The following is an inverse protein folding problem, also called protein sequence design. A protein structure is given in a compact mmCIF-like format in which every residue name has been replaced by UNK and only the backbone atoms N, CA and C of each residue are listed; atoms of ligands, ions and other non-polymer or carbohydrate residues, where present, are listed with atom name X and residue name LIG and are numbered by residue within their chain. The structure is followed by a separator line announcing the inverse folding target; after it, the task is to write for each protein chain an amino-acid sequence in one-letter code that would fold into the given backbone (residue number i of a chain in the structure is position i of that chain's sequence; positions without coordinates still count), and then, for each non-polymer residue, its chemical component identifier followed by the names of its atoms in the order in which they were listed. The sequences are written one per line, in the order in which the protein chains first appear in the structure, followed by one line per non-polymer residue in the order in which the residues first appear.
data_IF_467068021896
#
_entry.id   IF_467068021896
#
_cell.length_a   1.000
_cell.length_b   1.000
_cell.length_c   1.000
_cell.angle_alpha   90.00
_cell.angle_beta   90.00
_cell.angle_gamma   90.00
#
_symmetry.space_group_name_H-M   'P 1'
#
loop_
_entity.id
_entity.type
_entity.pdbx_description
1 polymer ?
#
# COMPACT_ATOMS: atom_id res chain seq x y z
N UNK A 1 11.87 0.11 -3.30
CA UNK A 1 11.76 -0.59 -1.71
C UNK A 1 10.17 -1.23 -1.21
N UNK A 2 9.18 -0.63 -1.63
CA UNK A 2 8.14 -1.64 -1.95
C UNK A 2 7.18 -1.24 0.10
N UNK A 3 7.89 0.13 0.49
CA UNK A 3 7.51 0.23 1.80
C UNK A 3 8.03 -0.42 2.92
N UNK A 4 9.03 -1.13 2.69
CA UNK A 4 10.06 -1.95 3.53
C UNK A 4 11.09 -1.04 4.32
N UNK A 5 11.08 0.15 4.15
CA UNK A 5 11.79 1.47 4.39
C UNK A 5 11.42 1.96 6.08
N UNK A 6 12.47 1.70 7.27
CA UNK A 6 12.11 1.89 8.47
C UNK A 6 11.73 3.42 9.01
N UNK A 7 11.90 4.32 7.66
CA UNK A 7 11.78 5.69 8.07
C UNK A 7 10.43 6.16 7.25
N UNK A 8 9.47 5.44 6.34
CA UNK A 8 8.92 5.21 5.26
C UNK A 8 7.79 6.27 6.46
N UNK A 9 7.00 7.27 5.87
CA UNK A 9 5.75 7.72 6.33
C UNK A 9 4.68 6.49 6.37
N UNK A 10 3.75 6.30 7.82
CA UNK A 10 3.57 5.34 7.84
C UNK A 10 1.60 6.06 7.67
N UNK A 11 1.83 7.58 8.43
CA UNK A 11 0.65 8.19 8.51
C UNK A 11 0.72 9.56 7.93
N UNK A 12 -0.55 10.13 7.24
CA UNK A 12 -0.59 11.25 6.54
C UNK A 12 -1.51 12.05 7.27
N UNK A 13 -1.21 13.23 8.42
CA UNK A 13 -2.06 14.06 9.30
C UNK A 13 -2.05 15.02 8.12
N UNK A 14 -3.72 15.27 8.05
CA UNK A 14 -3.98 16.65 7.11
C UNK A 14 -4.90 17.27 7.01
N UNK A 15 -4.76 18.73 6.97
CA UNK A 15 -5.68 19.50 7.27
C UNK A 15 -6.94 19.66 6.10
N UNK A 16 -8.41 19.70 6.79
CA UNK A 16 -9.46 18.89 6.46
C UNK A 16 -9.40 19.95 4.55
N UNK A 17 -9.21 21.05 4.61
CA UNK A 17 -9.00 21.77 3.75
C UNK A 17 -8.26 21.39 2.29
N UNK A 18 -7.39 20.40 1.94
CA UNK A 18 -6.55 19.66 1.53
C UNK A 18 -6.70 17.95 1.43
N UNK A 19 -7.42 17.34 2.20
CA UNK A 19 -7.62 16.14 2.65
C UNK A 19 -7.63 15.68 1.32
N UNK A 20 -8.89 16.31 0.95
CA UNK A 20 -9.18 15.22 -0.18
C UNK A 20 -8.92 15.37 -1.55
N UNK A 21 -7.75 16.50 -1.69
CA UNK A 21 -7.50 16.71 -2.91
C UNK A 21 -6.27 15.73 -2.99
N UNK A 22 -5.28 15.72 -1.72
CA UNK A 22 -4.22 14.74 -1.63
C UNK A 22 -4.83 13.33 -2.05
N UNK A 23 -5.68 12.83 -1.28
CA UNK A 23 -6.00 11.63 -1.11
C UNK A 23 -6.35 11.29 -3.08
N UNK A 24 -7.17 12.31 -3.43
CA UNK A 24 -7.37 11.55 -4.98
C UNK A 24 -5.80 11.74 -5.66
N UNK A 25 -4.79 12.67 -5.31
CA UNK A 25 -3.66 12.86 -5.76
C UNK A 25 -3.04 11.50 -5.66
N UNK A 26 -3.12 10.47 -4.19
CA UNK A 26 -2.39 9.72 -3.83
C UNK A 26 -3.06 8.10 -4.39
N UNK A 27 -4.78 8.12 -4.91
CA UNK A 27 -4.84 7.23 -5.16
C UNK A 27 -4.34 7.16 -7.08
N UNK A 28 -4.14 8.59 -7.30
CA UNK A 28 -4.31 8.20 -8.80
C UNK A 28 -2.79 7.90 -9.02
N UNK A 29 -1.87 8.20 -8.37
CA UNK A 29 -0.44 7.77 -8.00
C UNK A 29 0.02 6.62 -7.70
N UNK A 30 -1.27 5.80 -7.13
CA UNK A 30 -0.43 4.46 -6.64
C UNK A 30 -1.32 3.53 -7.73
N UNK A 31 -2.64 4.05 -8.30
CA UNK A 31 -3.36 3.18 -9.87
C UNK A 31 -2.36 3.16 -10.91
N UNK A 32 -1.41 4.03 -10.76
CA UNK A 32 -0.74 4.43 -12.19
C UNK A 32 1.01 3.44 -11.79
N UNK A 33 1.38 2.72 -10.45
CA UNK A 33 1.93 1.87 -10.06
C UNK A 33 2.34 0.38 -10.88
N UNK A 34 3.23 0.18 -11.47
CA UNK A 34 3.53 -0.68 -11.97
C UNK A 34 4.66 -1.92 -11.52
N UNK A 35 3.60 -3.51 -11.08
CA UNK A 35 4.22 -4.72 -10.33
C UNK A 35 4.80 -5.25 -11.33
N UNK A 36 5.61 -5.82 -11.48
CA UNK A 36 7.01 -6.67 -11.99
C UNK A 36 8.13 -7.18 -11.08
N UNK A 37 8.75 -7.94 -12.38
CA UNK A 37 10.09 -8.23 -12.04
C UNK A 37 10.95 -6.83 -11.28
N UNK A 38 11.73 -7.16 -10.20
CA UNK A 38 12.24 -5.67 -9.73
C UNK A 38 13.78 -5.88 -10.65
N UNK A 39 14.05 -5.91 -11.64
CA UNK A 39 15.09 -5.90 -12.56
C UNK A 39 14.46 -5.63 -13.83
N UNK A 40 13.44 -5.34 -13.88
CA UNK A 40 12.27 -4.61 -15.22
C UNK A 40 12.05 -3.16 -14.74
N UNK A 41 13.14 -2.48 -15.68
CA UNK A 41 13.17 -0.58 -15.72
C UNK A 41 11.74 -0.33 -15.50
N UNK A 42 10.81 -0.65 -16.11
CA UNK A 42 9.08 -0.44 -16.25
C UNK A 42 8.28 -0.92 -14.95
N UNK A 43 9.00 -1.53 -13.90
CA UNK A 43 8.31 -2.45 -12.46
C UNK A 43 8.58 -1.23 -11.58
N UNK A 44 7.49 -0.38 -11.47
CA UNK A 44 7.62 0.67 -10.17
C UNK A 44 7.35 0.38 -8.69
N UNK A 45 6.71 -1.16 -8.42
CA UNK A 45 6.54 -1.85 -7.18
C UNK A 45 7.06 -3.22 -7.51
N UNK A 46 7.86 -3.21 -6.67
CA UNK A 46 8.45 -4.79 -6.72
C UNK A 46 7.83 -5.56 -5.85
N UNK A 47 8.58 -6.79 -5.48
CA UNK A 47 7.78 -7.72 -4.16
C UNK A 47 8.11 -7.10 -2.89
N UNK A 48 7.64 -7.50 -2.17
CA UNK A 48 8.00 -7.97 -0.51
C UNK A 48 9.12 -8.85 -0.13
N UNK A 49 10.42 -8.97 1.14
CA UNK A 49 11.09 -9.61 1.12
C UNK A 49 10.86 -11.36 0.81
N UNK A 50 9.61 -11.42 1.20
CA UNK A 50 9.26 -12.96 1.87
C UNK A 50 7.83 -12.89 1.45
N UNK A 51 7.63 -14.43 1.89
CA UNK A 51 5.89 -14.58 1.56
C UNK A 51 5.14 -14.29 3.04
N UNK A 52 6.15 -14.75 4.08
CA UNK A 52 5.67 -13.84 5.83
C UNK A 52 5.17 -12.46 5.73
N UNK A 53 6.18 -11.53 5.09
CA UNK A 53 6.18 -10.41 5.27
C UNK A 53 4.53 -9.91 4.19
N UNK A 54 4.25 -10.57 3.11
CA UNK A 54 3.20 -10.28 2.39
C UNK A 54 1.98 -10.88 3.45
N UNK A 55 2.11 -11.66 4.14
CA UNK A 55 1.20 -12.37 5.09
C UNK A 55 0.80 -11.38 6.20
N UNK A 56 1.76 -11.08 6.82
CA UNK A 56 1.90 -10.06 7.92
C UNK A 56 1.29 -8.82 7.41
N UNK A 57 1.53 -8.43 6.63
CA UNK A 57 1.49 -7.18 5.70
C UNK A 57 -0.06 -7.10 5.41
N UNK A 58 -0.81 -8.32 5.25
CA UNK A 58 -2.23 -8.31 5.22
C UNK A 58 -3.03 -9.03 6.46
N UNK A 59 -2.39 -9.26 7.18
CA UNK A 59 -3.00 -9.50 8.41
C UNK A 59 -3.01 -7.71 9.28
N UNK A 60 -2.00 -7.24 9.13
CA UNK A 60 -2.45 -5.94 9.16
C UNK A 60 -3.51 -4.88 8.62
N UNK A 61 -3.55 -4.87 7.48
CA UNK A 61 -4.96 -4.24 6.58
C UNK A 61 -6.05 -4.83 7.20
N UNK A 62 -6.17 -6.14 7.28
CA UNK A 62 -7.48 -6.37 7.59
C UNK A 62 -7.62 -5.90 9.29
N UNK A 63 -6.68 -6.10 10.15
CA UNK A 63 -6.69 -5.36 11.69
C UNK A 63 -7.34 -4.10 11.81
N UNK A 64 -6.37 -3.49 10.47
CA UNK A 64 -7.16 -1.84 10.64
C UNK A 64 -8.62 -1.87 10.13
N UNK A 65 -9.08 -2.76 8.96
CA UNK A 65 -10.46 -2.58 8.44
C UNK A 65 -11.28 -3.39 9.70
N UNK A 66 -10.73 -4.16 10.69
CA UNK A 66 -11.97 -4.28 11.24
C UNK A 66 -11.86 -3.63 12.75
N UNK A 67 -10.88 -2.95 12.67
CA UNK A 67 -10.85 -1.47 14.06
C UNK A 67 -11.55 -0.20 13.58
N UNK A 68 -11.99 -0.22 12.14
CA UNK A 68 -13.24 0.67 12.04
C UNK A 68 -12.30 1.73 10.86
N UNK A 69 -10.73 1.31 10.55
CA UNK A 69 -10.19 2.18 8.67
C UNK A 69 -10.90 1.54 7.42
N UNK A 70 -11.28 2.52 7.00
CA UNK A 70 -11.55 2.55 5.60
C UNK A 70 -10.77 1.98 4.46
N UNK A 71 -10.50 1.07 4.13
CA UNK A 71 -9.76 0.63 2.58
C UNK A 71 -10.91 1.11 1.30
N UNK A 72 -9.72 2.29 0.93
CA UNK A 72 -9.42 3.23 -0.52
C UNK A 72 -9.12 2.40 -1.56
N UNK A 73 -7.77 1.65 -1.39
CA UNK A 73 -7.37 1.41 -2.34
C UNK A 73 -6.81 0.11 -1.87
N UNK A 74 -6.49 -0.81 -3.00
CA UNK A 74 -5.99 -2.47 -2.58
C UNK A 74 -6.13 -3.38 -1.62
N UNK A 75 -5.08 -3.27 -1.04
CA UNK A 75 -5.52 -3.92 0.76
C UNK A 75 -5.06 -5.51 0.39
N UNK A 76 -4.68 -5.91 -0.55
CA UNK A 76 -4.12 -7.75 -1.08
C UNK A 76 -2.91 -7.88 -1.78
N UNK A 77 -2.53 -9.24 -0.93
CA UNK A 77 -1.67 -10.05 -1.78
C UNK A 77 -2.11 -10.06 -3.67
N UNK A 78 -0.84 -10.34 -4.13
CA UNK A 78 -1.07 -10.23 -5.93
C UNK A 78 -0.88 -11.79 -5.80
N UNK A 79 -2.36 -12.28 -6.94
CA UNK A 79 -1.75 -14.23 -7.12
C UNK A 79 -0.72 -14.21 -8.26
N UNK A 80 0.06 -14.98 -8.01
CA UNK A 80 0.65 -15.63 -8.98
C UNK A 80 2.45 -16.01 -8.19
N UNK A 81 3.68 -15.80 -8.96
CA UNK A 81 4.55 -16.31 -8.75
C UNK A 81 5.20 -14.57 -8.02
N UNK A 82 5.90 -14.85 -6.64
CA UNK A 82 6.69 -13.77 -6.08
C UNK A 82 5.70 -13.53 -5.05
N UNK A 83 6.19 -12.90 -3.53
CA UNK A 83 5.61 -11.78 -2.66
C UNK A 83 4.99 -10.85 -2.97
N UNK A 84 4.12 -10.42 -3.69
CA UNK A 84 3.96 -8.86 -4.60
C UNK A 84 2.35 -8.57 -3.68
N UNK A 85 1.93 -7.61 -2.82
CA UNK A 85 0.94 -6.84 -2.52
C UNK A 85 0.40 -5.62 -3.08
N UNK A 86 -0.52 -5.27 -3.62
CA UNK A 86 -1.29 -4.28 -3.62
C UNK A 86 -1.04 -3.23 -3.29
N UNK A 87 -0.84 -2.07 -3.84
CA UNK A 87 -0.73 -0.46 -3.34
C UNK A 87 -1.74 -0.02 -2.73
N UNK A 88 -1.70 0.11 -1.54
CA UNK A 88 -2.99 0.07 -0.42
C UNK A 88 -3.01 1.63 0.54
N UNK A 89 -3.81 2.00 0.23
CA UNK A 89 -3.97 3.27 0.70
C UNK A 89 -5.42 2.95 1.93
N UNK A 90 -5.09 3.08 3.20
CA UNK A 90 -6.14 3.01 4.29
C UNK A 90 -6.52 4.71 4.41
N UNK A 91 -7.57 4.45 5.37
CA UNK A 91 -8.16 6.18 5.94
C UNK A 91 -9.29 6.26 7.04
N UNK A 92 -9.36 7.04 7.97
CA UNK A 92 -10.00 7.07 9.02
C UNK A 92 -9.55 5.98 10.17
N UNK A 93 -7.70 5.79 10.04
CA UNK A 93 -6.73 5.40 11.16
C UNK A 93 -6.75 6.09 12.29
N UNK A 94 -7.49 5.22 13.45
CA UNK A 94 -6.99 5.48 15.48
C UNK A 94 -5.81 5.11 15.61
#
# INVERSE_FOLDING_TARGET
NAGQVCTAAKRFILHEKIAEQFKQGMIEAFKNLKTGDPLDESTSLGPLSSASAAENLHKQVVKAVDAGATLVLGGKPIDGAGNFFEATILENIE
#
